data_IF_104073221207
#
_entry.id   IF_104073221207
#
_cell.length_a   1.000
_cell.length_b   1.000
_cell.length_c   1.000
_cell.angle_alpha   90.00
_cell.angle_beta   90.00
_cell.angle_gamma   90.00
#
_symmetry.space_group_name_H-M   'P 1'
#
loop_
_entity.id
_entity.type
_entity.pdbx_description
1 polymer ?
#
# COMPACT_ATOMS: atom_id res chain seq x y z
N UNK A 1 9.74 -1.67 -2.00
CA UNK A 1 9.15 -0.55 -2.34
C UNK A 1 9.10 -0.18 -0.75
N UNK A 2 9.45 1.10 -0.25
CA UNK A 2 8.61 1.68 0.60
C UNK A 2 7.17 2.42 1.09
N UNK A 3 6.44 1.84 1.42
CA UNK A 3 4.85 2.61 1.36
C UNK A 3 4.75 3.25 2.67
N UNK A 4 3.66 4.01 2.92
CA UNK A 4 3.07 4.54 4.27
C UNK A 4 1.73 4.71 4.31
N UNK A 5 1.09 4.13 4.80
CA UNK A 5 0.09 3.93 5.11
C UNK A 5 -1.03 4.25 6.40
N UNK A 6 -2.39 4.55 6.49
CA UNK A 6 -3.39 5.32 7.38
C UNK A 6 -3.43 3.83 8.53
N UNK A 7 -3.26 3.27 9.73
CA UNK A 7 -3.73 2.43 10.28
C UNK A 7 -5.21 2.31 10.47
N UNK A 8 -6.10 1.52 11.86
CA UNK A 8 -7.21 1.57 11.67
C UNK A 8 -6.68 2.66 13.17
N UNK A 9 -6.03 3.08 13.56
CA UNK A 9 -6.10 4.22 15.10
C UNK A 9 -5.98 5.36 14.30
N UNK A 10 -5.76 5.62 13.18
CA UNK A 10 -5.32 6.90 12.46
C UNK A 10 -3.75 7.36 12.90
N UNK A 11 -3.32 6.00 12.74
CA UNK A 11 -1.71 6.75 12.50
C UNK A 11 -1.15 6.44 11.14
N UNK A 12 -0.02 6.89 11.01
CA UNK A 12 0.28 6.64 9.65
C UNK A 12 1.78 6.33 10.25
N UNK A 13 1.61 4.53 9.16
CA UNK A 13 2.89 3.39 9.86
C UNK A 13 3.54 3.42 8.34
N UNK A 14 4.62 3.05 8.38
CA UNK A 14 5.42 2.14 7.07
C UNK A 14 6.13 1.29 6.99
N UNK A 15 5.87 0.51 5.88
CA UNK A 15 6.08 -0.98 5.61
C UNK A 15 6.83 -0.89 4.50
N UNK A 16 7.77 -2.20 4.10
CA UNK A 16 8.39 -2.68 3.14
C UNK A 16 7.37 -3.64 2.63
N UNK A 17 6.65 -2.97 0.84
CA UNK A 17 6.22 -4.10 0.59
C UNK A 17 6.36 -4.26 -0.61
N UNK A 18 6.36 -5.33 -1.46
CA UNK A 18 7.01 -6.05 -2.75
C UNK A 18 5.11 -5.89 -3.77
N UNK A 19 5.36 -5.58 -4.81
CA UNK A 19 4.40 -5.19 -5.55
C UNK A 19 3.37 -6.65 -5.89
N UNK A 20 4.41 -8.04 -6.27
CA UNK A 20 3.97 -9.87 -6.14
C UNK A 20 3.26 -9.82 -5.18
N UNK A 21 3.35 -9.10 -3.87
CA UNK A 21 3.01 -9.90 -2.26
C UNK A 21 1.42 -9.23 -2.25
N UNK A 22 0.82 -10.28 -1.25
CA UNK A 22 -0.44 -9.65 -0.91
C UNK A 22 -0.81 -8.72 0.01
N UNK A 23 -1.61 -7.57 0.67
CA UNK A 23 -1.63 -6.92 1.35
C UNK A 23 -0.86 -7.53 2.83
N UNK A 24 0.21 -6.94 3.37
CA UNK A 24 0.51 -6.55 4.61
C UNK A 24 -0.33 -7.01 6.23
N UNK A 25 -1.15 -6.56 6.00
CA UNK A 25 -2.08 -6.32 6.88
C UNK A 25 -3.43 -7.00 7.21
N UNK A 26 -3.38 -7.85 5.87
CA UNK A 26 -5.14 -8.58 5.66
C UNK A 26 -5.12 -9.35 4.80
N UNK A 27 -3.89 -9.73 3.73
CA UNK A 27 -3.80 -10.49 2.78
C UNK A 27 -4.23 -10.41 2.13
N UNK A 28 -5.38 -9.39 1.49
CA UNK A 28 -5.84 -9.10 0.54
C UNK A 28 -4.92 -9.01 -1.04
N UNK A 29 -6.14 -8.77 -1.68
CA UNK A 29 -5.50 -8.50 -3.07
C UNK A 29 -5.06 -7.01 -3.32
N UNK A 30 -4.28 -6.58 -3.61
CA UNK A 30 -3.03 -5.01 -3.81
C UNK A 30 -3.74 -4.85 -5.65
N UNK A 31 -4.42 -3.97 -5.41
CA UNK A 31 -4.85 -2.93 -6.57
C UNK A 31 -3.60 -1.15 -6.75
N UNK A 32 -3.26 -1.39 -8.35
CA UNK A 32 -2.99 -0.27 -8.32
C UNK A 32 -3.80 1.07 -8.49
N UNK A 33 -3.30 1.90 -7.66
CA UNK A 33 -3.88 3.53 -7.80
C UNK A 33 -4.02 3.81 -8.92
N UNK A 34 -3.92 4.18 -10.01
CA UNK A 34 -2.89 4.35 -10.79
C UNK A 34 -3.13 3.27 -11.94
N UNK A 35 -3.98 2.75 -12.94
CA UNK A 35 -3.77 1.39 -13.64
C UNK A 35 -2.20 2.03 -14.32
N UNK A 36 -1.93 2.13 -15.22
CA UNK A 36 -0.73 2.83 -15.73
C UNK A 36 0.61 3.04 -15.50
N UNK A 37 0.68 3.38 -13.70
CA UNK A 37 1.83 3.68 -12.95
C UNK A 37 1.42 3.14 -11.40
N UNK A 38 2.75 1.73 -11.59
CA UNK A 38 2.49 1.03 -10.93
C UNK A 38 3.14 1.09 -9.65
N UNK A 39 4.58 2.89 -9.39
CA UNK A 39 5.04 3.33 -8.64
C UNK A 39 3.78 4.00 -7.99
N UNK A 40 2.51 4.42 -8.06
CA UNK A 40 1.32 5.42 -7.79
C UNK A 40 1.42 5.01 -6.21
N UNK A 41 1.84 3.84 -6.10
CA UNK A 41 1.23 2.98 -4.70
C UNK A 41 -0.16 1.84 -4.73
N UNK A 42 -0.82 1.43 -3.81
CA UNK A 42 -1.36 0.34 -3.89
C UNK A 42 -2.73 0.07 -2.87
N UNK A 43 -3.86 0.18 -3.47
CA UNK A 43 -4.89 -0.12 -2.36
C UNK A 43 -5.36 -1.36 -2.25
N UNK A 44 -5.90 -1.96 -1.29
CA UNK A 44 -6.17 -3.46 -0.67
C UNK A 44 -8.23 -3.34 -1.18
N UNK A 45 -7.80 -4.32 -2.08
CA UNK A 45 -9.98 -4.46 -2.13
C UNK A 45 -10.37 -5.15 -0.84
N UNK A 46 -9.66 -5.67 0.51
CA UNK A 46 -10.10 -6.08 1.59
C UNK A 46 -10.24 -5.59 2.76
N UNK A 47 -9.40 -4.99 3.29
CA UNK A 47 -9.36 -3.63 4.14
C UNK A 47 -9.22 -2.38 3.85
N UNK A 48 -9.53 -2.21 2.28
CA UNK A 48 -9.89 -0.50 1.83
C UNK A 48 -8.59 0.38 2.03
N UNK A 49 -7.45 -0.21 2.91
CA UNK A 49 -6.33 0.56 3.22
C UNK A 49 -5.70 1.13 1.47
N UNK A 50 -4.90 2.28 1.68
CA UNK A 50 -4.25 2.81 0.72
C UNK A 50 -2.84 3.12 1.58
N UNK A 51 -2.21 2.37 0.40
CA UNK A 51 -0.69 2.39 0.77
C UNK A 51 0.13 3.63 -0.40
N UNK A 52 0.56 4.66 -0.07
CA UNK A 52 0.99 5.28 -0.52
C UNK A 52 2.76 5.34 -0.70
N UNK A 53 3.32 5.24 -1.96
CA UNK A 53 5.21 5.03 -2.38
C UNK A 53 5.42 6.53 -1.43
N UNK A 54 6.61 6.06 -1.22
CA UNK A 54 7.40 7.39 -0.01
C UNK A 54 8.56 7.06 -0.44
N UNK A 55 8.67 8.72 -1.51
CA UNK A 55 9.92 9.05 -2.40
C UNK A 55 11.09 9.44 -1.23
N UNK A 56 12.09 8.45 -1.51
CA UNK A 56 13.26 8.24 -0.85
C UNK A 56 14.33 9.52 -1.40
N UNK A 57 14.62 10.47 -0.87
CA UNK A 57 15.06 11.67 -1.34
C UNK A 57 16.66 10.92 -1.09
#
# INVERSE_FOLDING_TARGET
>A
MIVEFENRSGEIEQAEMEIDEPCPICCGMLFPLVESQPDSGYRCSSCGLVFEPVEEE
#
